data_IF_241393924399
#
_entry.id   IF_241393924399
#
_cell.length_a   1.000
_cell.length_b   1.000
_cell.length_c   1.000
_cell.angle_alpha   90.00
_cell.angle_beta   90.00
_cell.angle_gamma   90.00
#
_symmetry.space_group_name_H-M   'P 1'
#
loop_
_entity.id
_entity.type
_entity.pdbx_description
1 polymer ?
#
# COMPACT_ATOMS: atom_id res chain seq x y z
N UNK A 1 32.72 -45.51 25.23
CA UNK A 1 31.67 -44.53 26.01
C UNK A 1 31.08 -43.58 25.48
N UNK A 2 32.45 -42.66 25.26
CA UNK A 2 31.76 -41.07 24.78
C UNK A 2 31.71 -41.40 22.61
N UNK A 3 31.48 -41.76 22.24
CA UNK A 3 31.25 -42.20 20.69
C UNK A 3 29.86 -42.33 20.60
N UNK A 4 29.56 -43.69 21.85
CA UNK A 4 27.96 -43.77 21.55
C UNK A 4 26.82 -43.02 22.29
N UNK A 5 27.64 -41.98 22.90
CA UNK A 5 26.34 -41.08 23.69
C UNK A 5 26.41 -39.74 22.53
N UNK A 6 27.60 -39.69 21.69
CA UNK A 6 27.33 -38.51 20.57
C UNK A 6 26.53 -38.94 19.58
N UNK A 7 26.49 -40.04 19.08
CA UNK A 7 25.48 -40.40 18.15
C UNK A 7 24.20 -40.67 18.42
N UNK A 8 23.81 -41.10 19.82
CA UNK A 8 22.45 -40.67 20.30
C UNK A 8 21.66 -39.76 20.49
N UNK A 9 22.70 -38.91 20.86
CA UNK A 9 22.25 -37.25 21.05
C UNK A 9 21.55 -36.65 19.01
N UNK A 10 22.43 -37.05 18.50
CA UNK A 10 21.98 -36.90 17.17
C UNK A 10 20.77 -37.97 16.77
N UNK A 11 19.88 -38.63 17.27
CA UNK A 11 18.72 -39.76 17.27
C UNK A 11 17.61 -38.31 17.40
N UNK A 12 17.86 -37.91 18.70
CA UNK A 12 16.90 -36.92 19.32
C UNK A 12 16.26 -35.88 18.24
N UNK A 13 17.27 -35.12 17.16
CA UNK A 13 17.14 -34.24 16.30
C UNK A 13 15.75 -34.46 15.63
N UNK A 14 14.67 -34.48 15.76
CA UNK A 14 13.26 -35.18 14.98
C UNK A 14 13.56 -33.61 14.16
N UNK A 15 14.02 -33.09 12.89
CA UNK A 15 13.15 -31.91 12.40
C UNK A 15 11.85 -32.22 12.58
N UNK A 16 11.35 -30.80 13.44
CA UNK A 16 10.20 -30.55 13.49
C UNK A 16 9.80 -30.05 12.06
N UNK A 17 8.97 -30.84 11.01
CA UNK A 17 8.39 -30.31 10.25
C UNK A 17 7.96 -28.71 10.28
N UNK A 18 8.56 -27.14 9.93
CA UNK A 18 8.20 -26.38 9.98
C UNK A 18 6.79 -26.10 8.72
N UNK A 19 6.60 -25.05 8.84
CA UNK A 19 5.42 -24.11 7.88
C UNK A 19 5.86 -24.56 6.90
N UNK A 20 5.74 -25.14 5.44
CA UNK A 20 5.55 -25.03 4.24
C UNK A 20 5.41 -23.49 3.41
N UNK A 21 6.20 -22.81 3.53
CA UNK A 21 6.57 -21.42 3.03
C UNK A 21 6.05 -21.28 1.46
N UNK A 22 6.35 -22.54 0.93
CA UNK A 22 5.73 -22.67 -1.01
C UNK A 22 4.48 -22.58 -1.14
N UNK A 23 3.95 -22.84 -0.32
CA UNK A 23 2.38 -22.43 0.13
C UNK A 23 1.87 -21.12 -0.04
N UNK A 24 2.58 -20.62 0.54
CA UNK A 24 1.54 -18.45 0.64
C UNK A 24 2.74 -17.73 0.05
N UNK A 25 2.70 -17.01 -0.75
CA UNK A 25 2.64 -15.86 -1.52
C UNK A 25 3.76 -14.88 -0.42
N UNK A 26 5.30 -14.37 -0.95
CA UNK A 26 5.76 -13.43 -0.91
C UNK A 26 5.19 -12.27 -1.23
N UNK A 27 5.91 -10.98 -0.94
CA UNK A 27 5.23 -9.69 -1.81
C UNK A 27 5.64 -9.79 -3.24
N UNK A 28 6.93 -10.68 -3.70
CA UNK A 28 7.19 -10.45 -4.79
C UNK A 28 6.17 -11.18 -5.97
N UNK A 29 5.89 -12.31 -5.48
CA UNK A 29 4.54 -13.27 -6.00
C UNK A 29 3.17 -12.59 -5.69
N UNK A 30 2.49 -11.52 -4.98
CA UNK A 30 1.38 -11.29 -5.30
C UNK A 30 1.88 -9.68 -6.16
N UNK A 31 0.92 -9.61 -7.47
CA UNK A 31 1.08 -8.86 -8.00
C UNK A 31 1.02 -7.17 -7.68
N UNK A 32 -0.28 -7.11 -6.64
CA UNK A 32 -0.38 -5.66 -6.59
C UNK A 32 0.47 -5.00 -5.56
N UNK A 33 1.28 -6.18 -4.31
CA UNK A 33 2.77 -6.08 -3.53
C UNK A 33 3.96 -5.41 -3.90
N UNK A 34 3.94 -6.32 -5.09
CA UNK A 34 5.02 -6.06 -5.80
C UNK A 34 5.24 -4.58 -6.30
N UNK A 35 4.00 -4.00 -7.42
CA UNK A 35 4.05 -3.02 -8.11
C UNK A 35 3.87 -2.01 -6.71
N UNK A 36 3.51 -1.96 -5.67
CA UNK A 36 3.16 -1.28 -4.67
C UNK A 36 5.00 -1.08 -3.51
N UNK A 37 5.33 -1.78 -3.91
CA UNK A 37 6.58 -2.24 -2.68
C UNK A 37 7.40 -1.94 -3.85
N UNK A 38 7.51 -1.45 -5.17
CA UNK A 38 8.80 -1.04 -6.21
C UNK A 38 8.42 0.59 -6.90
N UNK A 39 7.28 0.95 -5.88
CA UNK A 39 6.95 2.15 -5.75
C UNK A 39 7.92 3.43 -5.91
N UNK A 40 8.68 4.40 -5.55
CA UNK A 40 9.44 5.03 -5.19
C UNK A 40 8.66 6.63 -6.07
N UNK A 41 8.98 7.39 -4.88
CA UNK A 41 8.30 8.65 -4.96
C UNK A 41 8.90 9.35 -6.49
N UNK A 42 7.73 9.62 -6.93
CA UNK A 42 8.54 10.77 -8.33
C UNK A 42 9.24 12.17 -8.25
N UNK A 43 10.50 12.00 -9.46
CA UNK A 43 10.96 13.56 -8.81
C UNK A 43 9.84 14.79 -9.17
N UNK A 44 8.29 14.53 -9.86
CA UNK A 44 7.44 15.09 -10.08
C UNK A 44 6.00 14.75 -8.95
N UNK A 45 6.09 14.94 -8.40
CA UNK A 45 4.59 14.51 -7.45
C UNK A 45 3.55 14.42 -8.15
N UNK A 46 2.72 13.42 -7.84
CA UNK A 46 1.68 13.18 -8.89
C UNK A 46 0.30 13.67 -8.10
N UNK A 47 0.34 13.69 -7.39
CA UNK A 47 -0.89 13.70 -6.19
C UNK A 47 -1.37 15.46 -6.09
N UNK A 48 -2.00 16.31 -6.20
CA UNK A 48 -2.25 17.52 -6.03
C UNK A 48 -3.68 17.98 -5.28
N UNK A 49 -3.64 18.65 -4.38
CA UNK A 49 -4.79 19.68 -3.51
C UNK A 49 -5.39 20.08 -5.22
N UNK A 50 -6.83 20.28 -5.00
CA UNK A 50 -7.86 21.17 -5.26
C UNK A 50 -8.37 22.16 -4.35
N UNK A 51 -7.22 23.17 -4.24
CA UNK A 51 -7.49 24.06 -2.75
C UNK A 51 -9.50 24.80 -2.74
N UNK A 52 -9.37 25.06 -4.15
CA UNK A 52 -10.36 25.72 -4.06
C UNK A 52 -12.22 25.13 -4.24
N UNK A 53 -11.79 23.81 -4.06
CA UNK A 53 -13.20 22.28 -3.48
C UNK A 53 -13.77 22.24 -2.44
N UNK A 54 -12.66 23.03 -0.84
CA UNK A 54 -12.85 22.64 -0.30
C UNK A 54 -14.44 23.50 0.33
N UNK A 55 -15.37 22.45 0.97
CA UNK A 55 -16.70 22.19 1.44
C UNK A 55 -16.62 21.92 2.45
N UNK A 56 -16.92 22.52 3.49
CA UNK A 56 -17.24 22.54 5.16
C UNK A 56 -18.37 22.18 5.60
N UNK A 57 -19.29 20.90 5.82
CA UNK A 57 -20.43 20.51 6.30
C UNK A 57 -20.44 20.49 7.16
N UNK A 58 -21.76 19.98 8.14
CA UNK A 58 -21.90 19.64 9.42
C UNK A 58 -21.32 19.00 9.95
N UNK A 59 -20.91 17.93 9.07
CA UNK A 59 -20.85 16.46 9.31
C UNK A 59 -19.50 15.87 8.72
N UNK A 60 -18.67 17.02 7.79
CA UNK A 60 -17.52 16.53 7.36
C UNK A 60 -17.05 18.08 6.27
N UNK A 61 -15.69 17.72 6.13
CA UNK A 61 -15.18 18.96 5.24
C UNK A 61 -14.84 18.10 3.79
N UNK A 62 -14.84 18.29 2.85
CA UNK A 62 -14.68 17.49 1.42
C UNK A 62 -14.02 18.24 0.47
N UNK A 63 -13.15 18.01 0.16
CA UNK A 63 -12.23 18.54 -1.29
C UNK A 63 -11.72 17.52 -2.36
N UNK A 64 -11.11 17.56 -3.51
CA UNK A 64 -10.75 16.94 -4.58
C UNK A 64 -9.42 16.81 -4.26
N UNK A 65 -8.64 15.65 -4.67
CA UNK A 65 -6.89 15.61 -4.97
C UNK A 65 -7.19 14.89 -6.95
N UNK A 66 -6.03 15.77 -7.57
CA UNK A 66 -5.77 15.52 -8.66
C UNK A 66 -4.59 14.67 -8.27
N UNK A 67 -4.43 13.96 -9.53
CA UNK A 67 -3.10 12.86 -10.17
C UNK A 67 -3.01 13.14 -11.47
N UNK A 68 -2.09 13.77 -11.24
CA UNK A 68 -1.88 14.61 -12.20
C UNK A 68 -0.76 13.81 -14.14
N UNK A 69 -0.67 12.80 -13.01
CA UNK A 69 0.12 11.79 -14.48
C UNK A 69 -1.64 11.36 -15.22
N UNK A 70 -2.55 10.59 -14.88
CA UNK A 70 -3.44 10.16 -15.12
C UNK A 70 -4.79 10.82 -15.87
N UNK A 71 -4.59 12.45 -15.35
CA UNK A 71 -5.64 13.25 -14.76
C UNK A 71 -7.21 12.96 -14.53
N UNK A 72 -7.07 11.86 -13.25
CA UNK A 72 -8.18 11.01 -12.54
C UNK A 72 -7.99 12.41 -11.31
N UNK A 73 -9.13 12.72 -10.84
CA UNK A 73 -9.99 13.45 -9.93
C UNK A 73 -10.12 12.66 -8.71
N UNK A 74 -9.77 12.08 -7.49
CA UNK A 74 -10.49 11.90 -6.34
C UNK A 74 -11.34 13.10 -5.22
N UNK A 75 -12.13 12.41 -4.66
CA UNK A 75 -12.50 12.84 -3.42
C UNK A 75 -12.35 12.75 -2.11
N UNK A 76 -11.69 13.17 -1.16
CA UNK A 76 -11.22 13.01 0.31
C UNK A 76 -12.57 13.67 0.79
N UNK A 77 -13.00 13.13 1.72
CA UNK A 77 -13.99 13.29 2.88
C UNK A 77 -12.97 13.56 4.16
N UNK A 78 -13.11 14.37 4.96
CA UNK A 78 -12.75 14.29 6.79
C UNK A 78 -14.07 14.40 7.63
N UNK A 79 -14.01 13.16 8.16
CA UNK A 79 -15.06 13.22 9.53
C UNK A 79 -14.16 13.52 10.68
N UNK A 80 -14.88 14.64 11.47
CA UNK A 80 -14.30 14.51 12.72
C UNK A 80 -14.94 14.78 13.48
N UNK A 81 -14.07 13.73 15.17
CA UNK A 81 -15.32 13.62 15.78
C UNK A 81 -14.63 14.17 17.42
N UNK A 82 -15.49 14.39 18.50
CA UNK A 82 -15.69 15.40 19.54
C UNK A 82 -14.98 14.55 20.62
N UNK A 83 -13.81 13.58 20.17
CA UNK A 83 -12.44 13.14 20.58
C UNK A 83 -11.65 12.98 20.56
N UNK A 84 -11.45 14.02 19.16
CA UNK A 84 -10.43 14.25 18.86
C UNK A 84 -9.86 13.25 17.32
N UNK A 85 -10.63 12.33 17.35
CA UNK A 85 -10.55 11.30 16.18
C UNK A 85 -11.02 11.90 14.73
N UNK A 86 -10.25 11.56 13.64
CA UNK A 86 -10.32 12.10 12.21
C UNK A 86 -10.49 11.10 11.35
N UNK A 87 -11.18 10.82 10.88
CA UNK A 87 -11.44 9.56 9.68
C UNK A 87 -11.31 10.18 8.29
N UNK A 88 -10.07 9.93 7.65
CA UNK A 88 -10.09 10.31 6.37
C UNK A 88 -10.46 9.23 5.58
N UNK A 89 -11.16 9.33 4.49
CA UNK A 89 -11.81 8.74 3.48
C UNK A 89 -11.38 9.21 2.00
N UNK A 90 -11.34 8.48 1.03
CA UNK A 90 -10.90 8.56 -0.17
C UNK A 90 -11.51 7.73 -1.21
N UNK A 91 -12.10 8.74 -2.35
CA UNK A 91 -12.16 7.77 -3.60
C UNK A 91 -11.89 8.27 -4.79
N UNK A 92 -11.93 7.60 -5.64
CA UNK A 92 -12.10 8.26 -7.01
C UNK A 92 -13.43 8.56 -7.51
N UNK A 93 -13.61 10.07 -7.83
CA UNK A 93 -14.51 10.88 -7.94
C UNK A 93 -15.49 10.43 -9.25
N UNK A 94 -15.40 9.73 -9.99
CA UNK A 94 -16.11 9.75 -10.93
C UNK A 94 -15.90 8.09 -11.18
N UNK A 95 -15.24 7.00 -10.76
CA UNK A 95 -15.04 5.36 -11.22
C UNK A 95 -15.92 5.09 -12.29
N UNK A 96 -15.38 4.06 -12.61
CA UNK A 96 -16.04 3.57 -14.08
C UNK A 96 -17.27 2.18 -13.14
N UNK A 97 -17.07 2.06 -12.00
CA UNK A 97 -18.16 0.88 -11.12
C UNK A 97 -17.54 1.63 -9.32
N UNK A 98 -18.29 1.55 -8.32
CA UNK A 98 -18.16 1.64 -7.45
C UNK A 98 -16.89 0.75 -6.81
N UNK A 99 -16.32 1.52 -5.91
CA UNK A 99 -15.20 0.25 -4.90
C UNK A 99 -15.59 -0.14 -4.16
N UNK A 100 -15.14 -1.54 -3.59
CA UNK A 100 -15.89 -1.93 -2.24
C UNK A 100 -15.64 -0.95 -0.88
N UNK A 101 -17.14 -0.80 -0.06
CA UNK A 101 -17.07 -0.07 1.26
C UNK A 101 -17.12 -0.84 2.19
N UNK A 102 -16.54 -0.77 3.27
CA UNK A 102 -17.20 -2.04 4.61
C UNK A 102 -18.46 -1.44 4.77
N UNK A 103 -19.30 -2.36 5.27
CA UNK A 103 -20.75 -2.26 4.95
C UNK A 103 -20.86 -1.15 6.55
N UNK A 104 -21.55 -0.17 6.33
CA UNK A 104 -22.17 0.04 7.76
C UNK A 104 -22.68 -0.91 9.06
N UNK A 105 -22.14 -0.62 10.07
CA UNK A 105 -22.61 -1.95 10.87
C UNK A 105 -21.63 -2.95 11.06
N UNK A 106 -20.88 -3.64 10.06
CA UNK A 106 -20.16 -4.97 9.97
C UNK A 106 -19.26 -4.49 11.02
N UNK A 107 -18.10 -3.65 10.85
CA UNK A 107 -16.66 -3.32 11.72
C UNK A 107 -17.16 -2.47 12.59
N UNK A 108 -17.71 -1.17 12.48
CA UNK A 108 -18.17 0.34 12.53
C UNK A 108 -19.78 0.64 12.59
N UNK A 109 -20.14 0.50 14.31
CA UNK A 109 -21.35 1.07 14.33
C UNK A 109 -21.65 2.43 14.50
N UNK A 110 -21.77 2.83 12.34
CA UNK A 110 -21.85 4.17 12.40
C UNK A 110 -23.16 5.05 13.20
N UNK A 111 -24.17 4.32 13.85
CA UNK A 111 -25.28 4.94 14.45
C UNK A 111 -24.78 5.27 15.62
N UNK A 112 -24.09 4.93 16.45
CA UNK A 112 -23.08 5.38 17.67
C UNK A 112 -21.77 6.64 17.33
N UNK A 113 -21.45 6.44 16.30
CA UNK A 113 -20.83 7.32 16.13
C UNK A 113 -21.31 8.78 15.19
N UNK A 114 -22.31 9.25 14.98
CA UNK A 114 -23.01 9.91 14.22
C UNK A 114 -23.26 11.05 14.93
N UNK A 115 -23.45 11.04 16.68
CA UNK A 115 -24.22 11.93 17.29
C UNK A 115 -22.21 12.46 18.11
N UNK A 116 -21.59 12.01 17.82
CA UNK A 116 -19.81 12.35 18.10
C UNK A 116 -19.32 13.11 17.35
N UNK A 117 -19.75 13.06 15.84
CA UNK A 117 -19.03 14.30 14.74
C UNK A 117 -19.44 15.44 15.47
N UNK A 118 -18.18 15.92 14.92
CA UNK A 118 -18.07 17.73 14.95
C UNK A 118 -17.23 18.53 13.92
N UNK A 119 -18.55 19.38 13.40
CA UNK A 119 -18.46 20.22 12.35
C UNK A 119 -16.65 21.00 12.74
N UNK A 120 -15.76 21.04 11.59
CA UNK A 120 -14.45 21.27 11.35
C UNK A 120 -15.04 23.26 11.10
N UNK A 121 -13.92 23.30 11.78
CA UNK A 121 -13.84 25.62 11.72
C UNK A 121 -12.55 25.64 10.98
N UNK A 122 -12.39 26.14 9.36
CA UNK A 122 -11.33 26.79 8.61
C UNK A 122 -10.51 27.90 9.78
N UNK A 123 -9.30 27.24 9.70
CA UNK A 123 -8.16 28.02 10.07
C UNK A 123 -7.69 29.06 9.22
N UNK A 124 -7.00 28.76 8.20
CA UNK A 124 -6.73 28.90 6.84
C UNK A 124 -7.28 28.46 5.85
N UNK A 125 -6.84 28.91 4.59
CA UNK A 125 -7.24 28.44 3.03
C UNK A 125 -6.30 29.40 2.21
N UNK A 126 -5.12 29.02 1.43
CA UNK A 126 -4.74 29.22 0.25
C UNK A 126 -4.76 28.69 -0.90
N UNK A 127 -4.16 28.83 -2.36
CA UNK A 127 -4.30 27.89 -3.01
C UNK A 127 -3.20 26.89 -2.85
N UNK A 128 -2.42 26.81 -2.15
CA UNK A 128 -1.71 25.46 -1.78
C UNK A 128 -1.93 24.78 -0.40
N UNK A 129 -2.95 25.23 0.38
CA UNK A 129 -3.03 24.45 1.58
C UNK A 129 -4.32 24.96 2.05
N UNK A 130 -4.73 24.04 3.38
CA UNK A 130 -5.92 24.85 4.14
C UNK A 130 -5.71 24.41 5.27
N UNK A 131 -6.04 24.61 6.46
CA UNK A 131 -6.12 24.22 8.30
C UNK A 131 -7.84 23.63 8.60
N UNK A 132 -7.50 22.78 9.25
CA UNK A 132 -9.08 22.65 9.83
C UNK A 132 -8.63 22.37 10.97
N UNK A 133 -9.76 23.23 11.91
CA UNK A 133 -9.43 22.53 13.44
C UNK A 133 -10.80 21.94 13.85
N UNK A 134 -10.58 21.34 15.08
CA UNK A 134 -11.83 20.22 15.13
C UNK A 134 -11.96 20.63 16.67
N UNK A 135 -13.49 21.63 17.12
CA UNK A 135 -13.59 22.23 18.29
C UNK A 135 -13.43 21.97 19.08
N UNK A 136 -13.06 22.13 20.53
CA UNK A 136 -12.98 21.83 21.85
C UNK A 136 -12.03 20.44 22.20
N UNK A 137 -11.30 20.39 20.76
CA UNK A 137 -10.04 19.55 20.71
C UNK A 137 -8.35 20.19 20.74
N UNK A 138 -7.42 19.65 20.97
CA UNK A 138 -6.03 19.81 20.48
C UNK A 138 -5.92 19.68 18.82
N UNK A 139 -6.93 18.81 18.69
CA UNK A 139 -6.47 18.42 16.90
C UNK A 139 -7.08 19.08 16.17
N UNK A 140 -6.03 19.79 14.97
CA UNK A 140 -5.62 20.40 13.84
C UNK A 140 -5.44 19.70 12.58
N UNK A 141 -6.10 19.59 11.34
CA UNK A 141 -5.93 19.16 10.22
C UNK A 141 -5.18 20.26 8.95
N UNK A 142 -3.89 19.78 8.64
CA UNK A 142 -3.40 20.50 7.62
C UNK A 142 -3.36 19.79 6.33
N UNK A 143 -4.00 20.52 5.06
CA UNK A 143 -3.82 19.60 3.91
C UNK A 143 -2.79 20.94 3.07
N UNK A 144 -2.02 19.99 2.23
CA UNK A 144 -1.28 20.60 1.13
C UNK A 144 -1.08 20.17 0.13
N UNK A 145 -0.33 20.85 -1.24
CA UNK A 145 -0.43 20.38 -2.50
C UNK A 145 1.44 20.55 -2.82
N UNK A 146 1.68 19.42 -3.13
CA UNK A 146 1.25 18.24 -3.36
C UNK A 146 0.66 17.63 -2.05
N UNK A 147 -0.40 16.38 -2.68
CA UNK A 147 -1.06 15.92 -1.00
C UNK A 147 -0.40 15.43 -0.36
N UNK A 148 -0.68 16.34 1.16
CA UNK A 148 -0.17 15.36 2.38
C UNK A 148 -1.19 16.13 3.58
N UNK A 149 -1.76 15.05 4.40
CA UNK A 149 -2.29 15.37 5.62
C UNK A 149 -1.74 15.35 6.29
N UNK A 150 -1.40 16.12 7.42
CA UNK A 150 -0.98 16.59 8.78
C UNK A 150 -2.05 16.71 9.72
N UNK A 151 -1.84 15.58 10.94
CA UNK A 151 -2.59 15.89 12.52
C UNK A 151 -1.68 16.24 13.04
N UNK A 152 -2.34 17.56 14.14
CA UNK A 152 -1.25 18.26 14.90
C UNK A 152 -2.35 18.05 16.04
N UNK A 153 -1.69 17.75 17.33
CA UNK A 153 -2.08 17.66 18.69
C UNK A 153 -1.25 19.16 19.03
N UNK A 154 -2.35 20.25 19.19
CA UNK A 154 -1.63 21.70 19.45
C UNK A 154 -0.77 21.89 18.33
N UNK A 155 0.67 22.16 18.64
CA UNK A 155 1.74 22.64 17.83
C UNK A 155 2.26 21.40 17.54
N UNK A 156 2.21 20.51 18.11
CA UNK A 156 2.96 19.19 17.46
C UNK A 156 2.76 18.05 16.26
N UNK A 157 3.09 17.81 15.16
CA UNK A 157 2.78 16.89 14.32
C UNK A 157 2.75 15.56 14.96
N UNK A 158 1.77 14.92 14.48
CA UNK A 158 1.44 13.83 15.87
C UNK A 158 1.41 12.78 14.48
N UNK A 159 0.93 13.04 13.19
CA UNK A 159 0.70 11.80 12.42
C UNK A 159 0.88 12.59 11.04
N UNK A 160 1.39 12.18 9.92
CA UNK A 160 1.12 12.45 8.33
C UNK A 160 0.94 11.41 7.18
N UNK A 161 0.35 11.69 6.60
CA UNK A 161 -0.38 10.47 5.23
C UNK A 161 0.04 10.87 4.17
N UNK A 162 0.92 10.45 3.26
CA UNK A 162 1.75 10.79 2.01
C UNK A 162 2.63 11.63 2.37
N UNK A 163 3.57 11.64 3.38
CA UNK A 163 4.74 12.87 3.59
C UNK A 163 6.13 12.14 2.97
N UNK A 164 6.08 10.88 2.48
CA UNK A 164 6.95 10.42 1.25
C UNK A 164 6.54 10.36 0.23
N UNK A 165 5.31 10.72 -0.28
CA UNK A 165 4.85 10.77 -2.01
C UNK A 165 4.31 9.76 -2.20
N UNK A 166 4.52 8.40 -1.18
CA UNK A 166 4.54 6.91 -1.71
C UNK A 166 3.26 6.59 -1.61
N UNK A 167 1.96 7.35 -1.60
CA UNK A 167 0.78 7.39 -2.26
C UNK A 167 0.22 6.76 -4.01
N UNK A 168 0.11 5.71 -3.90
CA UNK A 168 0.02 5.21 -5.25
C UNK A 168 -1.92 4.77 -4.86
N UNK A 169 -2.53 4.93 -5.61
CA UNK A 169 -4.05 4.62 -5.98
C UNK A 169 -4.28 4.29 -7.68
N UNK A 170 -4.11 2.96 -7.27
CA UNK A 170 -4.70 2.17 -9.05
C UNK A 170 -5.90 2.67 -9.33
N UNK A 171 -6.28 4.16 -10.18
CA UNK A 171 -7.49 4.07 -10.74
C UNK A 171 -8.35 2.91 -11.26
N UNK A 172 -9.57 2.74 -11.29
CA UNK A 172 -10.24 1.78 -12.08
C UNK A 172 -10.52 2.25 -13.76
N UNK A 173 -9.70 0.89 -14.65
CA UNK A 173 -9.65 1.36 -15.89
C UNK A 173 -10.42 -0.35 -16.79
N UNK A 174 -10.29 -0.11 -17.92
CA UNK A 174 -10.62 -1.55 -18.68
C UNK A 174 -9.33 -2.17 -19.28
N UNK A 175 -9.38 -3.05 -19.57
CA UNK A 175 -8.66 -3.95 -20.21
C UNK A 175 -8.29 -3.13 -21.56
N UNK A 176 -6.76 -3.15 -21.61
CA UNK A 176 -6.41 -2.06 -23.31
C UNK A 176 -6.91 -3.63 -24.51
N UNK A 177 -7.36 -3.48 -25.28
CA UNK A 177 -7.33 -4.81 -26.23
C UNK A 177 -6.28 -4.76 -26.98
N UNK A 178 -5.47 -5.93 -26.58
CA UNK A 178 -4.00 -6.11 -27.13
C UNK A 178 -4.54 -6.31 -28.51
N UNK A 179 -3.94 -5.30 -29.56
CA UNK A 179 -3.21 -5.29 -30.77
C UNK A 179 -3.35 -6.51 -31.65
N UNK A 180 -4.13 -7.05 -31.77
CA UNK A 180 -4.10 -8.97 -31.90
C UNK A 180 -2.24 -9.01 -33.09
N UNK A 181 -1.41 -9.76 -32.31
CA UNK A 181 -0.62 -10.38 -32.73
C UNK A 181 -0.92 -11.33 -33.66
N UNK A 182 -0.28 -11.42 -34.50
CA UNK A 182 -0.76 -12.51 -35.78
C UNK A 182 -0.76 -13.92 -34.78
N UNK A 183 -1.60 -14.60 -34.75
CA UNK A 183 -1.05 -16.14 -34.52
C UNK A 183 -0.74 -16.68 -35.39
N UNK A 184 0.76 -17.79 -34.67
CA UNK A 184 1.84 -18.00 -35.21
C UNK A 184 0.66 -19.73 -35.77
N UNK A 185 1.08 -19.78 -37.06
CA UNK A 185 0.37 -20.90 -38.26
C UNK A 185 0.58 -22.01 -37.07
N UNK A 186 -1.13 -22.72 -37.14
CA UNK A 186 -0.93 -23.99 -36.27
C UNK A 186 -0.25 -24.91 -37.31
N UNK A 187 0.62 -25.72 -36.73
CA UNK A 187 1.71 -26.92 -36.67
C UNK A 187 0.52 -27.92 -37.17
N UNK A 188 0.56 -27.90 -39.34
CA UNK A 188 0.02 -29.38 -39.73
C UNK A 188 1.57 -29.52 -40.49
N UNK A 189 1.43 -31.26 -40.00
CA UNK A 189 2.36 -32.15 -40.47
C UNK A 189 2.06 -32.40 -41.92
N UNK A 190 3.28 -33.00 -42.80
CA UNK A 190 3.67 -33.86 -43.93
C UNK A 190 2.94 -33.25 -45.36
N UNK A 191 4.13 -32.50 -46.01
CA UNK A 191 3.83 -32.81 -47.49
C UNK A 191 4.58 -32.25 -48.65
N UNK A 192 5.72 -32.30 -48.57
CA UNK A 192 6.44 -32.45 -50.14
C UNK A 192 7.39 -31.43 -50.53
N UNK A 193 8.28 -31.23 -50.84
CA UNK A 193 9.56 -29.76 -51.65
C UNK A 193 9.12 -30.39 -53.32
N UNK A 194 9.44 -29.26 -53.68
CA UNK A 194 10.42 -29.12 -54.88
C UNK A 194 11.18 -28.08 -55.27
N UNK A 195 12.67 -27.70 -55.77
CA UNK A 195 13.72 -27.19 -55.57
C UNK A 195 13.84 -26.28 -56.69
N UNK A 196 14.51 -25.07 -56.95
CA UNK A 196 14.86 -23.94 -57.60
C UNK A 196 14.66 -22.79 -57.12
N UNK A 197 15.66 -21.61 -57.56
CA UNK A 197 16.91 -21.18 -58.16
C UNK A 197 17.99 -20.43 -57.03
N UNK A 198 18.97 -19.99 -57.51
CA UNK A 198 20.43 -19.12 -56.69
C UNK A 198 20.14 -17.67 -56.75
N UNK A 199 20.71 -16.84 -56.09
CA UNK A 199 20.35 -15.94 -55.09
C UNK A 199 21.82 -14.47 -55.67
N UNK A 200 20.47 -13.54 -55.29
CA UNK A 200 21.72 -12.19 -54.68
C UNK A 200 21.56 -10.92 -56.08
N UNK A 201 21.59 -9.47 -55.47
CA UNK A 201 22.44 -9.36 -54.16
C UNK A 201 21.76 -7.67 -53.48
N UNK A 202 22.52 -7.26 -52.75
CA UNK A 202 21.93 -6.59 -51.81
C UNK A 202 22.13 -4.86 -52.56
N UNK A 203 21.75 -4.23 -51.33
CA UNK A 203 21.79 -2.49 -51.37
C UNK A 203 21.13 -2.20 -50.33
N UNK A 204 21.90 -1.11 -49.70
CA UNK A 204 21.33 0.22 -49.08
C UNK A 204 20.58 0.13 -48.11
N UNK A 205 21.24 0.38 -46.46
CA UNK A 205 21.12 1.51 -45.60
C UNK A 205 20.03 2.40 -45.57
N UNK A 206 19.22 2.20 -44.51
CA UNK A 206 19.11 3.68 -43.77
C UNK A 206 19.00 3.65 -42.59
N UNK A 207 19.93 4.38 -41.35
CA UNK A 207 19.80 4.50 -39.70
C UNK A 207 18.19 4.60 -39.20
N UNK A 208 17.78 4.18 -38.69
CA UNK A 208 17.41 4.93 -37.30
C UNK A 208 17.43 4.04 -36.13
N UNK A 209 18.09 4.58 -34.84
CA UNK A 209 17.71 3.91 -33.59
C UNK A 209 16.09 3.81 -33.18
N UNK A 210 15.48 3.45 -32.48
CA UNK A 210 14.37 3.91 -31.87
C UNK A 210 14.72 2.85 -30.57
N UNK A 211 15.23 2.96 -29.35
CA UNK A 211 14.60 2.45 -27.71
C UNK A 211 13.40 2.77 -27.77
N UNK A 212 13.14 1.22 -27.52
CA UNK A 212 11.84 1.14 -27.31
C UNK A 212 11.59 -0.69 -26.66
N UNK A 213 11.92 -0.27 -24.92
CA UNK A 213 11.01 -0.99 -24.01
C UNK A 213 11.65 -0.35 -22.45
N UNK A 214 10.36 0.29 -22.08
CA UNK A 214 9.99 0.54 -20.65
C UNK A 214 8.53 -0.17 -20.58
N UNK A 215 7.98 -0.23 -21.15
CA UNK A 215 6.62 -0.59 -21.67
C UNK A 215 5.29 -1.72 -21.31
N UNK A 216 6.57 -2.54 -21.57
CA UNK A 216 6.77 -4.56 -21.63
C UNK A 216 7.08 -5.01 -20.20
N UNK A 217 7.65 -4.12 -19.20
CA UNK A 217 7.64 -4.39 -17.81
C UNK A 217 6.94 -4.15 -16.99
N UNK A 218 5.66 -3.19 -17.64
CA UNK A 218 4.97 -2.45 -16.62
C UNK A 218 3.67 -3.46 -16.75
N UNK A 219 3.26 -4.47 -17.58
CA UNK A 219 1.98 -5.22 -18.01
C UNK A 219 1.99 -6.45 -17.26
N UNK A 220 3.22 -6.91 -16.99
CA UNK A 220 3.16 -8.38 -15.82
C UNK A 220 2.33 -7.90 -14.79
N UNK A 221 1.52 -8.73 -14.70
CA UNK A 221 0.64 -8.82 -13.09
C UNK A 221 -0.50 -7.99 -13.48
N UNK A 222 -0.52 -7.15 -13.94
CA UNK A 222 -1.60 -6.00 -13.83
C UNK A 222 -3.01 -6.80 -14.32
N UNK A 223 -3.03 -7.59 -14.96
CA UNK A 223 -4.67 -8.78 -15.44
C UNK A 223 -4.04 -10.03 -14.84
N UNK A 224 -4.38 -11.03 -15.29
CA UNK A 224 -4.41 -12.15 -14.79
C UNK A 224 -3.60 -13.05 -14.14
N UNK A 225 -3.40 -13.72 -13.37
CA UNK A 225 -2.40 -13.95 -12.43
C UNK A 225 -2.46 -15.50 -12.11
N UNK A 226 -1.56 -16.28 -12.00
CA UNK A 226 -1.57 -17.56 -11.67
C UNK A 226 -1.07 -17.88 -10.32
N UNK A 227 -1.10 -18.61 -9.68
CA UNK A 227 -0.54 -19.18 -8.45
C UNK A 227 -0.67 -20.57 -8.28
N UNK A 228 0.24 -21.58 -8.45
CA UNK A 228 0.40 -22.55 -8.65
C UNK A 228 -0.88 -23.18 -9.28
N UNK A 229 -1.87 -23.74 -9.24
CA UNK A 229 -2.71 -24.62 -10.23
C UNK A 229 -4.12 -23.61 -10.17
N UNK A 230 -3.87 -22.21 -9.37
CA UNK A 230 -5.05 -21.61 -9.00
C UNK A 230 -4.68 -20.36 -10.43
N UNK A 231 -5.75 -19.56 -10.94
CA UNK A 231 -5.62 -18.79 -12.19
C UNK A 231 -6.75 -17.90 -11.69
N UNK A 232 -6.07 -16.12 -11.18
CA UNK A 232 -7.16 -15.22 -11.00
C UNK A 232 -7.53 -14.55 -12.17
N UNK A 233 -8.35 -14.46 -12.77
CA UNK A 233 -9.04 -13.77 -13.96
C UNK A 233 -8.98 -12.05 -13.91
N UNK A 234 -9.00 -11.74 -12.52
CA UNK A 234 -8.66 -10.41 -12.16
C UNK A 234 -9.18 -9.41 -13.24
N UNK A 235 -10.97 -9.63 -13.11
CA UNK A 235 -11.65 -8.74 -14.16
C UNK A 235 -11.56 -7.24 -14.02
N UNK A 236 -10.80 -6.47 -12.94
CA UNK A 236 -10.50 -5.29 -12.72
C UNK A 236 -9.19 -4.60 -12.96
N UNK A 237 -8.83 -5.51 -13.22
CA UNK A 237 -7.48 -5.55 -13.36
C UNK A 237 -7.12 -4.36 -12.18
N UNK A 238 -5.88 -3.90 -11.82
CA UNK A 238 -5.26 -3.21 -10.76
C UNK A 238 -5.83 -2.54 -10.04
N UNK A 239 -6.48 -2.86 -8.86
CA UNK A 239 -7.65 -1.75 -8.24
C UNK A 239 -6.66 -1.51 -7.06
N UNK A 240 -5.29 -1.48 -6.46
CA UNK A 240 -4.71 -1.33 -5.01
C UNK A 240 -4.48 -0.26 -4.57
N UNK A 241 -4.60 0.19 -3.61
CA UNK A 241 -4.64 1.65 -3.02
C UNK A 241 -3.52 1.52 -1.63
N UNK A 242 -2.38 2.17 -1.96
CA UNK A 242 -1.19 2.38 -1.30
C UNK A 242 -0.76 4.18 -0.75
N UNK A 243 -0.81 4.24 0.78
CA UNK A 243 -0.32 5.67 1.38
C UNK A 243 0.84 4.80 2.28
N UNK A 244 1.77 5.75 2.36
CA UNK A 244 2.38 6.32 3.35
C UNK A 244 2.38 7.10 5.13
N UNK A 245 2.43 6.47 5.92
CA UNK A 245 1.71 6.80 7.28
C UNK A 245 3.13 7.24 8.15
N UNK A 246 2.89 8.07 8.33
CA UNK A 246 3.90 8.86 9.26
C UNK A 246 3.96 9.07 10.79
N UNK A 247 4.53 8.32 11.45
CA UNK A 247 4.03 8.40 13.20
C UNK A 247 5.06 9.72 13.83
N UNK A 248 5.02 10.31 14.15
CA UNK A 248 5.65 11.61 13.90
C UNK A 248 6.36 11.54 15.84
N UNK A 249 7.86 11.55 15.99
CA UNK A 249 8.52 11.42 17.73
C UNK A 249 8.31 10.19 18.06
N UNK A 250 7.86 8.98 17.31
CA UNK A 250 7.89 7.87 18.05
C UNK A 250 8.74 6.54 17.23
N UNK A 251 9.87 6.06 18.44
CA UNK A 251 10.39 4.89 17.77
C UNK A 251 9.80 3.08 17.73
N UNK A 252 8.50 2.90 18.10
CA UNK A 252 7.84 2.09 18.39
C UNK A 252 6.75 1.83 17.99
N UNK A 253 6.29 0.73 16.64
CA UNK A 253 4.75 0.69 16.94
C UNK A 253 4.90 -0.81 17.25
N UNK A 254 3.30 -1.09 17.50
CA UNK A 254 2.28 -2.49 17.62
C UNK A 254 1.45 -2.60 17.14
N UNK A 255 1.08 -3.82 17.07
CA UNK A 255 -0.34 -4.03 16.28
C UNK A 255 -0.40 -4.78 15.17
N UNK A 256 -1.30 -4.64 14.41
CA UNK A 256 -1.62 -5.51 13.27
C UNK A 256 -1.72 -6.95 12.89
N UNK A 257 -1.78 -7.29 14.05
CA UNK A 257 -2.16 -8.72 14.55
C UNK A 257 -3.01 -9.40 13.12
N UNK A 258 -2.88 -11.29 12.77
CA UNK A 258 -2.00 -11.78 13.82
C UNK A 258 -0.43 -12.36 13.08
N UNK A 259 0.18 -12.18 13.95
CA UNK A 259 1.54 -12.83 13.25
C UNK A 259 2.46 -13.41 14.80
N UNK A 260 3.32 -14.61 14.27
CA UNK A 260 4.10 -15.28 15.18
C UNK A 260 5.38 -14.01 15.48
N UNK A 261 5.48 -13.44 15.62
CA UNK A 261 5.95 -12.04 15.71
C UNK A 261 6.37 -11.50 16.97
N UNK A 262 7.14 -10.78 17.19
CA UNK A 262 7.20 -9.73 18.53
C UNK A 262 6.04 -8.47 18.65
N UNK A 263 6.01 -8.20 19.84
CA UNK A 263 5.22 -7.40 19.80
C UNK A 263 5.60 -5.86 19.47
N UNK A 264 6.53 -5.60 19.80
CA UNK A 264 6.85 -4.37 19.15
C UNK A 264 7.13 -5.00 17.82
N UNK A 265 6.94 -4.16 16.31
CA UNK A 265 6.49 -4.48 14.92
C UNK A 265 8.54 -4.25 14.72
N UNK A 266 8.45 -4.85 14.07
CA UNK A 266 10.20 -4.93 13.29
C UNK A 266 10.02 -4.22 12.20
N UNK A 267 11.09 -4.09 11.52
CA UNK A 267 11.48 -3.25 10.19
C UNK A 267 11.30 -4.20 8.98
N UNK A 268 10.92 -3.76 8.34
CA UNK A 268 10.80 -4.79 7.13
C UNK A 268 11.31 -4.37 5.73
N UNK A 269 12.24 -3.16 5.44
CA UNK A 269 13.02 -2.80 4.76
C UNK A 269 13.57 -4.17 4.18
N UNK A 270 14.34 -5.37 5.27
CA UNK A 270 15.37 -6.28 4.62
C UNK A 270 14.36 -7.33 4.48
N UNK A 271 13.19 -7.34 4.37
CA UNK A 271 12.79 -8.69 4.78
C UNK A 271 11.23 -8.46 3.88
N UNK A 272 10.47 -9.83 4.03
CA UNK A 272 8.63 -9.18 3.62
C UNK A 272 7.54 -8.56 4.78
N UNK A 273 7.04 -7.70 4.37
CA UNK A 273 6.30 -6.77 4.99
C UNK A 273 5.45 -8.00 5.75
N UNK A 274 4.47 -7.25 6.78
CA UNK A 274 3.53 -7.96 7.57
C UNK A 274 2.32 -8.11 7.00
N UNK A 275 2.14 -9.16 6.94
CA UNK A 275 1.01 -9.73 5.88
C UNK A 275 -0.57 -9.90 6.30
N UNK A 276 -1.77 -9.28 6.23
CA UNK A 276 -3.03 -9.20 6.63
C UNK A 276 -4.00 -10.00 5.61
N UNK A 277 -4.19 -11.68 5.86
CA UNK A 277 -4.55 -12.13 4.92
C UNK A 277 -5.24 -13.41 6.13
N UNK A 278 -6.40 -13.49 6.39
CA UNK A 278 -6.85 -15.18 7.09
C UNK A 278 -6.12 -16.15 6.08
N UNK A 279 -5.62 -17.01 6.65
CA UNK A 279 -5.04 -18.35 6.24
C UNK A 279 -4.53 -19.00 7.34
N UNK A 280 -4.81 -20.34 6.74
CA UNK A 280 -4.95 -21.79 7.55
C UNK A 280 -3.41 -22.17 7.70
N UNK A 281 -2.14 -21.38 8.25
CA UNK A 281 -0.71 -21.55 8.18
C UNK A 281 -0.55 -23.11 9.05
N UNK A 282 -0.53 -24.32 8.87
CA UNK A 282 -0.31 -25.38 9.51
C UNK A 282 1.14 -25.35 10.05
N UNK A 283 1.26 -25.50 11.04
CA UNK A 283 3.19 -25.56 11.76
C UNK A 283 3.74 -24.57 11.71
N UNK A 284 2.72 -23.38 11.91
CA UNK A 284 3.37 -21.65 11.70
C UNK A 284 4.63 -21.45 12.57
N UNK A 285 5.92 -20.96 12.18
CA UNK A 285 7.10 -20.72 12.43
C UNK A 285 6.88 -19.47 13.54
N UNK A 286 7.92 -19.08 14.02
CA UNK A 286 8.12 -17.45 14.79
C UNK A 286 8.52 -16.47 14.16
N UNK A 287 8.88 -15.70 14.40
CA UNK A 287 10.16 -14.41 14.00
C UNK A 287 9.88 -13.84 12.63
N UNK A 288 8.62 -13.98 12.28
CA UNK A 288 8.09 -13.80 10.84
C UNK A 288 6.09 -13.13 10.70
N UNK A 289 6.61 -12.39 9.64
CA UNK A 289 5.52 -11.18 9.19
C UNK A 289 4.29 -12.30 8.41
N UNK A 290 4.30 -13.31 8.16
CA UNK A 290 3.52 -14.49 7.25
C UNK A 290 2.21 -14.23 8.36
N UNK A 291 1.17 -13.66 7.32
CA UNK A 291 -0.54 -13.72 7.90
C UNK A 291 -0.36 -14.99 8.68
N UNK A 292 -1.26 -14.91 9.45
CA UNK A 292 -1.76 -16.35 10.13
C UNK A 292 -3.81 -16.64 10.17
N UNK A 293 -4.12 -16.10 11.20
CA UNK A 293 -5.71 -17.07 11.06
C UNK A 293 -7.16 -15.60 11.33
N UNK A 294 -6.61 -14.61 11.88
CA UNK A 294 -7.41 -13.23 12.13
C UNK A 294 -6.18 -11.74 11.50
N UNK A 295 -7.20 -11.22 11.13
CA UNK A 295 -6.53 -9.68 10.55
C UNK A 295 -7.16 -8.37 10.96
N UNK A 296 -6.37 -7.67 11.95
CA UNK A 296 -6.83 -6.73 12.64
C UNK A 296 -6.05 -5.43 12.65
N UNK A 297 -6.50 -4.81 11.49
CA UNK A 297 -5.56 -3.20 10.65
C UNK A 297 -5.24 -2.17 11.53
N UNK A 298 -5.03 -2.27 12.69
CA UNK A 298 -4.99 -1.47 13.76
C UNK A 298 -3.82 -1.57 14.00
N UNK A 299 -2.96 -0.43 14.03
CA UNK A 299 -1.40 0.29 14.79
C UNK A 299 -1.22 1.19 15.91
N UNK A 300 -0.61 0.93 16.80
CA UNK A 300 -0.36 1.95 17.80
C UNK A 300 0.81 2.64 17.58
N UNK A 301 1.53 3.86 17.96
CA UNK A 301 2.51 4.45 18.13
C UNK A 301 2.51 5.03 19.65
N UNK A 302 3.54 4.60 20.19
CA UNK A 302 3.54 4.64 21.66
C UNK A 302 5.02 5.48 21.82
N UNK A 303 5.13 6.45 22.96
CA UNK A 303 6.22 6.96 23.42
C UNK A 303 5.92 7.71 25.22
N UNK A 304 6.60 8.28 25.93
CA UNK A 304 6.34 8.56 27.12
C UNK A 304 5.73 10.16 27.42
N UNK A 305 5.24 10.54 25.98
CA UNK A 305 4.51 11.71 26.14
C UNK A 305 3.20 11.58 25.49
N UNK A 306 2.43 10.71 24.73
CA UNK A 306 2.11 10.11 23.55
C UNK A 306 1.52 8.74 23.34
N UNK A 307 -0.06 8.47 22.98
CA UNK A 307 -0.15 7.78 22.17
C UNK A 307 -1.00 7.68 21.00
N UNK A 308 -0.80 7.16 19.92
CA UNK A 308 -1.76 7.67 18.27
C UNK A 308 -1.87 5.91 17.83
N UNK A 309 -2.96 5.87 17.28
CA UNK A 309 -3.73 4.84 16.95
C UNK A 309 -4.18 5.15 15.44
N UNK A 310 -3.52 4.14 14.83
CA UNK A 310 -4.10 4.20 13.15
C UNK A 310 -4.86 2.74 12.38
N UNK A 311 -6.29 2.83 12.15
CA UNK A 311 -6.81 2.15 11.99
C UNK A 311 -7.24 2.51 10.38
N UNK A 312 -6.53 1.06 9.85
CA UNK A 312 -6.96 1.16 8.34
C UNK A 312 -7.88 0.28 7.82
N UNK A 313 -9.23 1.07 7.46
CA UNK A 313 -10.64 0.71 7.72
C UNK A 313 -10.60 0.12 6.02
N UNK A 314 -9.98 -1.24 5.85
CA UNK A 314 -10.29 -1.84 5.09
C UNK A 314 -10.39 -3.78 4.96
N UNK A 315 -11.10 -4.71 4.30
CA UNK A 315 -11.41 -6.15 4.16
C UNK A 315 -10.33 -6.61 3.32
N UNK A 316 -10.33 -5.66 2.16
CA UNK A 316 -8.90 -7.01 1.43
C UNK A 316 -7.81 -7.11 2.04
N UNK A 317 -7.28 -8.11 1.05
CA UNK A 317 -5.69 -8.22 1.79
C UNK A 317 -4.94 -7.02 1.55
N UNK A 318 -4.42 -6.94 2.81
CA UNK A 318 -3.91 -5.81 3.56
C UNK A 318 -2.36 -6.10 3.82
N UNK A 319 -1.51 -5.44 3.31
CA UNK A 319 0.22 -5.49 3.77
C UNK A 319 0.42 -4.16 3.93
N UNK A 320 1.52 -4.37 5.34
CA UNK A 320 2.26 -3.36 5.88
C UNK A 320 3.62 -3.06 5.99
N UNK A 321 4.22 -2.28 5.51
CA UNK A 321 5.94 -2.05 5.79
C UNK A 321 6.04 -1.51 6.92
N UNK A 322 6.70 -1.55 7.86
CA UNK A 322 7.71 -0.92 8.77
C UNK A 322 8.75 -0.27 8.55
N UNK A 323 9.31 1.05 8.68
CA UNK A 323 10.55 1.63 8.44
C UNK A 323 10.92 2.74 9.68
N UNK A 324 11.74 2.31 10.18
CA UNK A 324 12.55 3.27 11.09
C UNK A 324 13.30 4.60 10.32
N UNK A 325 13.47 5.58 10.60
CA UNK A 325 13.93 6.66 9.85
C UNK A 325 14.51 7.82 11.05
N UNK A 326 15.63 7.78 10.69
CA UNK A 326 15.69 9.21 11.55
C UNK A 326 15.68 10.35 10.90
N UNK A 327 15.27 11.58 11.29
CA UNK A 327 15.17 13.01 10.61
C UNK A 327 16.89 13.92 10.85
N UNK A 328 16.86 13.99 9.43
CA UNK A 328 18.11 15.27 8.90
C UNK A 328 17.06 16.12 9.13
N UNK A 329 17.01 16.49 10.59
CA UNK A 329 16.99 18.72 10.48
C UNK A 329 18.31 19.28 10.41
N UNK A 330 18.14 19.91 9.17
CA UNK A 330 18.55 21.10 9.07
C UNK A 330 18.40 22.86 9.60
N UNK A 331 19.35 22.73 10.37
CA UNK A 331 19.39 24.32 11.22
C UNK A 331 19.80 25.39 10.43
N UNK A 332 19.24 26.06 9.43
CA UNK A 332 20.06 27.26 8.79
C UNK A 332 20.63 28.29 9.94
N UNK A 333 20.94 28.49 10.99
CA UNK A 333 21.33 28.91 11.72
C UNK A 333 22.31 28.56 12.46
N UNK A 334 23.32 27.65 12.36
CA UNK A 334 23.99 26.87 13.09
C UNK A 334 24.57 26.01 11.66
N UNK A 335 26.16 26.50 11.69
CA UNK A 335 27.44 25.34 10.80
C UNK A 335 27.33 24.53 11.76
N UNK A 336 26.95 24.05 12.52
CA UNK A 336 27.18 22.68 12.93
C UNK A 336 25.66 21.65 12.77
N UNK A 337 26.16 20.74 12.00
CA UNK A 337 25.30 19.55 11.59
C UNK A 337 24.62 18.63 13.13
N UNK A 338 23.58 19.39 13.94
CA UNK A 338 22.93 18.51 14.58
C UNK A 338 22.17 17.76 14.17
N UNK A 339 22.20 16.45 14.59
CA UNK A 339 21.33 15.42 14.47
C UNK A 339 20.42 15.30 15.63
N UNK A 340 19.48 16.13 15.44
CA UNK A 340 18.34 16.00 16.93
C UNK A 340 17.79 13.99 16.87
N UNK A 341 18.13 13.77 17.72
CA UNK A 341 17.45 12.28 17.45
C UNK A 341 16.20 11.89 17.61
N UNK A 342 15.33 12.46 16.45
CA UNK A 342 14.32 12.94 15.99
C UNK A 342 13.67 11.53 14.73
N UNK A 343 13.07 10.77 15.79
CA UNK A 343 12.82 8.77 14.74
C UNK A 343 11.74 9.13 14.46
N UNK A 344 11.09 8.55 13.34
CA UNK A 344 9.81 8.56 12.87
C UNK A 344 9.70 7.20 11.87
N UNK A 345 8.37 6.41 12.71
CA UNK A 345 8.90 5.16 12.23
C UNK A 345 7.40 5.53 10.75
N UNK A 346 8.00 5.45 9.41
CA UNK A 346 6.52 5.22 8.22
C UNK A 346 6.28 3.77 8.07
N UNK A 347 4.98 3.57 7.88
CA UNK A 347 4.44 2.61 7.74
C UNK A 347 3.36 2.62 6.32
N UNK A 348 4.10 2.19 5.51
CA UNK A 348 2.96 2.06 4.67
C UNK A 348 2.06 0.81 3.86
N UNK A 349 0.38 0.87 3.96
CA UNK A 349 -0.31 0.36 3.97
C UNK A 349 -0.96 0.14 2.59
N UNK A 350 -1.29 -0.87 2.25
CA UNK A 350 -1.50 -1.29 0.64
C UNK A 350 -2.68 -2.19 0.60
N UNK A 351 -3.46 -1.99 -0.06
CA UNK A 351 -4.99 -3.26 -0.27
C UNK A 351 -4.74 -3.17 -1.71
N UNK A 352 -5.36 -4.11 -2.17
CA UNK A 352 -6.07 -4.76 -3.36
C UNK A 352 -7.55 -5.35 -3.46
N UNK A 353 -8.77 -4.37 -3.94
CA UNK A 353 -9.88 -5.15 -3.78
C UNK A 353 -10.22 -6.24 -4.92
N UNK A 354 -10.62 -7.01 -4.34
CA UNK A 354 -11.18 -8.25 -5.53
C UNK A 354 -9.85 -9.79 -5.46
N UNK A 355 -10.43 -10.59 -4.43
CA UNK A 355 -10.15 -11.86 -4.64
C UNK A 355 -11.41 -12.44 -3.10
N UNK A 356 -12.43 -12.77 -3.57
CA UNK A 356 -12.91 -13.76 -2.26
C UNK A 356 -12.98 -15.12 -3.22
N UNK A 357 -12.36 -15.82 -2.57
CA UNK A 357 -13.05 -17.35 -2.63
C UNK A 357 -12.45 -18.05 -1.58
N UNK A 358 -13.37 -18.53 -0.79
CA UNK A 358 -13.62 -19.20 0.13
C UNK A 358 -13.88 -21.18 -0.57
N UNK A 359 -12.97 -21.89 -0.58
CA UNK A 359 -13.36 -23.56 -0.78
C UNK A 359 -12.85 -24.00 0.46
N UNK A 360 -13.81 -24.79 1.04
CA UNK A 360 -13.90 -25.73 1.86
C UNK A 360 -14.91 -26.74 1.10
N UNK A 361 -13.93 -27.64 0.38
CA UNK A 361 -14.47 -29.16 0.13
C UNK A 361 -14.40 -28.70 -1.65
#
# INVERSE_FOLDING_TARGET
>A
MKVCTALFVLLFVNPALAVDRNNFKTCDESGFCKRQRAYTAPATPHYHLVADSLVVSSDSAQFDVKNTKYDILFVVKLTGYSNGIVRVHMNEKSPIKPRYEVPPGDVVLEHQLQSKISKFSIVSQSSEAFTLSLPNTETTVKVTSPFLVEVLSGDTTVLQLNSRGLMKFEHLRLKPESKSEPEPPADGEDGEKPEGEEPAPADAESEQGEETKPEEEEEHAMWEEKYKSHNDAKPNGPTSIGVDITFTGFEHVYGIPEHGDSFALRSTVDRDPYRLYNLDVFEYELDNGMALYGSVPVMLAHNAARTIVNRWANQSITISFASLLPELVFDPISTNMYIPHMYHIVCTVYVCSGIILVRCG
#
